data_IF_307431037738
#
_entry.id   IF_307431037738
#
_cell.length_a   1.000
_cell.length_b   1.000
_cell.length_c   1.000
_cell.angle_alpha   90.00
_cell.angle_beta   90.00
_cell.angle_gamma   90.00
#
_symmetry.space_group_name_H-M   'P 1'
#
loop_
_entity.id
_entity.type
_entity.pdbx_description
1 polymer ?
#
# COMPACT_ATOMS: atom_id res chain seq x y z
N UNK A 1 -5.24 -27.45 -6.51
CA UNK A 1 -6.09 -26.93 -6.91
C UNK A 1 -6.45 -25.81 -8.07
N UNK A 2 -7.34 -25.98 -9.21
CA UNK A 2 -6.82 -24.76 -10.21
C UNK A 2 -7.86 -23.87 -10.24
N UNK A 3 -7.75 -22.76 -10.86
CA UNK A 3 -8.78 -21.72 -10.23
C UNK A 3 -8.76 -21.14 -11.96
N UNK A 4 -9.97 -20.93 -12.91
CA UNK A 4 -10.00 -20.04 -14.18
C UNK A 4 -10.53 -18.39 -13.51
N UNK A 5 -10.15 -17.25 -14.28
CA UNK A 5 -10.57 -16.09 -13.91
C UNK A 5 -11.97 -16.14 -14.78
N UNK A 6 -12.97 -15.64 -14.46
CA UNK A 6 -13.87 -15.44 -15.56
C UNK A 6 -14.55 -14.07 -15.62
N UNK A 7 -14.07 -13.24 -14.20
CA UNK A 7 -14.60 -11.70 -14.67
C UNK A 7 -12.95 -11.13 -14.10
N UNK A 8 -13.01 -10.13 -14.65
CA UNK A 8 -12.19 -9.20 -13.96
C UNK A 8 -11.93 -7.48 -13.82
N UNK A 9 -13.52 -7.46 -14.33
CA UNK A 9 -13.92 -6.10 -14.02
C UNK A 9 -13.61 -5.16 -12.55
N UNK A 10 -13.17 -4.11 -12.72
CA UNK A 10 -13.33 -3.67 -11.13
C UNK A 10 -11.35 -4.29 -10.24
N UNK A 11 -10.89 -5.52 -10.98
CA UNK A 11 -9.67 -5.69 -10.54
C UNK A 11 -8.35 -5.93 -11.15
N UNK A 12 -7.36 -6.42 -10.29
CA UNK A 12 -5.81 -6.20 -10.95
C UNK A 12 -5.71 -6.99 -12.02
N UNK A 13 -6.60 -8.19 -11.92
CA UNK A 13 -5.99 -9.43 -12.84
C UNK A 13 -7.80 -9.37 -14.10
N UNK A 14 -7.73 -8.20 -14.32
CA UNK A 14 -8.41 -7.99 -15.81
C UNK A 14 -8.07 -8.55 -17.27
N UNK A 15 -6.86 -8.07 -17.20
CA UNK A 15 -5.63 -8.77 -18.40
C UNK A 15 -5.81 -10.16 -18.41
N UNK A 16 -6.23 -11.21 -17.60
CA UNK A 16 -6.21 -12.22 -17.34
C UNK A 16 -7.27 -13.44 -17.72
N UNK A 17 -8.06 -12.70 -17.64
CA UNK A 17 -9.82 -13.50 -17.50
C UNK A 17 -9.21 -14.61 -18.88
N UNK A 18 -10.03 -15.56 -18.13
CA UNK A 18 -9.75 -16.84 -19.36
C UNK A 18 -8.75 -17.46 -18.77
N UNK A 19 -7.43 -16.80 -18.34
CA UNK A 19 -6.33 -17.27 -17.23
C UNK A 19 -6.39 -18.45 -16.18
N UNK A 20 -5.74 -19.46 -16.41
CA UNK A 20 -6.07 -20.56 -15.14
C UNK A 20 -4.68 -20.31 -14.95
N UNK A 21 -4.63 -20.92 -13.23
CA UNK A 21 -4.10 -20.84 -12.32
C UNK A 21 -3.96 -21.54 -11.24
N UNK A 22 -2.59 -22.12 -10.57
CA UNK A 22 -2.74 -23.04 -9.47
C UNK A 22 -3.07 -22.12 -8.00
N UNK A 23 -3.91 -22.26 -7.26
CA UNK A 23 -4.11 -22.26 -6.05
C UNK A 23 -3.01 -22.54 -5.03
N UNK A 24 -2.30 -21.78 -4.68
CA UNK A 24 -1.42 -22.55 -3.32
C UNK A 24 -2.01 -22.76 -1.73
N UNK A 25 -3.03 -21.69 -1.79
CA UNK A 25 -4.11 -21.72 -0.73
C UNK A 25 -5.12 -20.84 -0.64
N UNK A 26 -5.81 -21.14 0.48
CA UNK A 26 -6.96 -20.23 0.61
C UNK A 26 -7.47 -19.91 2.06
N UNK A 27 -7.43 -18.88 2.07
CA UNK A 27 -7.39 -17.44 3.26
C UNK A 27 -9.39 -17.60 4.10
N UNK A 28 -9.61 -17.62 5.11
CA UNK A 28 -11.07 -17.85 5.35
C UNK A 28 -12.12 -17.83 4.24
N UNK A 29 -13.62 -17.56 5.13
CA UNK A 29 -14.55 -17.96 4.25
C UNK A 29 -14.88 -16.69 3.26
N UNK A 30 -14.17 -16.22 3.41
CA UNK A 30 -14.33 -14.47 2.09
C UNK A 30 -13.90 -14.32 1.20
N UNK A 31 -12.39 -14.50 1.42
CA UNK A 31 -11.24 -13.93 -0.22
C UNK A 31 -10.27 -14.58 -0.30
N UNK A 32 -9.73 -15.22 -1.58
CA UNK A 32 -8.70 -15.69 -2.00
C UNK A 32 -7.82 -16.49 -2.27
N UNK A 33 -7.43 -16.82 -3.31
CA UNK A 33 -6.53 -17.76 -3.74
C UNK A 33 -5.38 -17.57 -4.52
N UNK A 34 -4.58 -17.97 -3.82
CA UNK A 34 -3.03 -16.83 -4.13
C UNK A 34 -2.32 -18.07 -5.45
N UNK A 35 -2.18 -17.51 -6.47
CA UNK A 35 -1.05 -17.51 -7.57
C UNK A 35 0.46 -16.96 -7.87
N UNK A 36 0.95 -18.47 -8.26
CA UNK A 36 2.59 -17.74 -8.22
C UNK A 36 2.89 -17.09 -9.81
N UNK A 37 3.18 -16.29 -10.34
CA UNK A 37 3.41 -15.68 -11.32
C UNK A 37 5.63 -16.19 -11.22
N UNK A 38 5.53 -17.04 -12.65
CA UNK A 38 7.03 -16.95 -12.85
C UNK A 38 7.97 -17.09 -11.56
N UNK A 39 7.49 -18.03 -10.89
CA UNK A 39 8.65 -18.86 -9.68
C UNK A 39 9.28 -17.76 -9.21
N UNK A 40 8.95 -16.96 -9.23
CA UNK A 40 9.18 -15.75 -7.80
C UNK A 40 7.88 -15.54 -7.12
N UNK A 41 8.28 -15.60 -5.78
CA UNK A 41 7.48 -15.60 -4.53
C UNK A 41 6.90 -14.46 -4.31
N UNK A 42 5.74 -13.24 -5.31
CA UNK A 42 4.80 -12.64 -5.26
C UNK A 42 3.63 -13.36 -5.13
N UNK A 43 2.96 -13.61 -4.12
CA UNK A 43 1.51 -14.33 -3.98
C UNK A 43 0.38 -12.97 -4.27
N UNK A 44 -0.35 -13.23 -5.55
CA UNK A 44 -2.17 -12.54 -5.63
C UNK A 44 -3.11 -13.44 -5.36
N UNK A 45 -3.80 -12.45 -4.51
CA UNK A 45 -5.22 -12.73 -4.09
C UNK A 45 -5.98 -12.72 -5.42
N UNK A 46 -6.74 -13.58 -5.83
CA UNK A 46 -7.94 -13.91 -6.54
C UNK A 46 -9.56 -13.48 -5.80
N UNK A 47 -10.48 -12.95 -6.07
CA UNK A 47 -11.68 -12.76 -5.03
C UNK A 47 -12.52 -14.48 -5.64
N UNK A 48 -13.13 -15.15 -4.98
CA UNK A 48 -14.22 -16.31 -5.45
C UNK A 48 -14.97 -15.69 -6.27
N UNK A 49 -15.64 -14.35 -6.56
CA UNK A 49 -17.14 -14.22 -7.37
C UNK A 49 -16.13 -13.97 -8.62
N UNK A 50 -14.51 -13.90 -8.86
CA UNK A 50 -14.31 -13.85 -10.29
C UNK A 50 -13.68 -14.54 -10.92
N UNK A 51 -14.01 -16.13 -9.96
CA UNK A 51 -12.88 -17.17 -10.46
C UNK A 51 -14.15 -18.38 -10.57
N UNK A 52 -13.65 -19.59 -11.28
CA UNK A 52 -14.58 -20.71 -11.38
C UNK A 52 -13.29 -21.68 -10.65
N UNK A 53 -14.00 -22.74 -10.26
CA UNK A 53 -12.54 -24.23 -9.66
C UNK A 53 -12.54 -25.36 -11.15
N UNK A 54 -11.98 -25.02 -11.58
CA UNK A 54 -11.99 -26.23 -12.79
C UNK A 54 -10.98 -27.57 -12.48
N UNK A 55 -10.65 -27.78 -11.24
CA UNK A 55 -9.83 -28.74 -10.46
C UNK A 55 -9.65 -28.46 -9.03
N UNK A 56 -10.52 -29.43 -8.30
CA UNK A 56 -10.35 -29.66 -6.89
C UNK A 56 -9.16 -30.57 -5.91
N UNK A 57 -7.84 -30.93 -7.10
CA UNK A 57 -7.31 -31.34 -6.76
C UNK A 57 -5.75 -30.64 -6.16
N UNK A 58 -6.13 -30.51 -4.72
CA UNK A 58 -5.43 -29.89 -4.04
C UNK A 58 -3.76 -30.78 -4.12
N UNK A 59 -2.79 -30.01 -5.01
CA UNK A 59 -1.83 -30.77 -5.39
C UNK A 59 -0.72 -31.21 -3.74
N UNK A 60 -1.22 -32.56 -3.04
CA UNK A 60 -0.45 -32.81 -2.04
C UNK A 60 1.16 -33.32 -2.02
N UNK A 61 1.50 -33.37 -2.67
CA UNK A 61 2.86 -33.61 -3.46
C UNK A 61 3.67 -32.50 -3.66
N UNK A 62 4.60 -32.33 -3.03
CA UNK A 62 5.24 -31.63 -2.91
C UNK A 62 5.50 -29.91 -2.17
N UNK A 63 4.32 -29.78 -1.61
CA UNK A 63 3.86 -28.36 -0.69
C UNK A 63 4.41 -28.88 0.64
N UNK A 64 5.79 -28.32 0.91
CA UNK A 64 5.60 -28.33 2.24
C UNK A 64 5.35 -27.69 3.43
N UNK A 65 5.33 -28.78 4.46
CA UNK A 65 3.75 -28.51 5.67
C UNK A 65 4.54 -26.57 6.01
N UNK A 66 3.45 -26.11 6.55
CA UNK A 66 3.81 -24.98 7.41
C UNK A 66 4.40 -24.85 8.38
N UNK A 67 4.71 -25.90 9.31
CA UNK A 67 5.64 -25.48 10.22
C UNK A 67 7.38 -25.95 10.07
N UNK A 68 7.28 -26.65 8.86
CA UNK A 68 8.57 -26.84 8.28
C UNK A 68 8.71 -25.34 7.46
N UNK A 69 7.66 -24.72 6.87
CA UNK A 69 8.19 -23.53 6.26
C UNK A 69 8.15 -21.79 7.57
N UNK A 70 8.04 -22.15 8.52
CA UNK A 70 7.78 -20.99 9.20
C UNK A 70 9.35 -21.81 9.86
N UNK A 71 10.06 -22.98 10.42
CA UNK A 71 10.87 -22.79 10.98
C UNK A 71 12.38 -22.51 10.29
N UNK A 72 11.99 -22.73 8.55
CA UNK A 72 13.07 -22.06 7.96
C UNK A 72 12.57 -20.73 7.45
N UNK A 73 12.01 -19.69 7.27
CA UNK A 73 11.74 -18.17 7.92
C UNK A 73 12.49 -17.96 9.08
N UNK A 74 12.26 -18.41 9.82
CA UNK A 74 12.53 -17.54 10.99
C UNK A 74 14.18 -17.14 11.03
N UNK A 75 14.92 -17.54 10.49
CA UNK A 75 15.96 -17.27 10.09
C UNK A 75 16.68 -15.47 8.93
N UNK A 76 15.86 -15.81 8.15
CA UNK A 76 15.67 -14.60 7.34
C UNK A 76 15.07 -13.10 7.84
N UNK A 77 13.89 -13.50 9.37
CA UNK A 77 13.58 -12.31 9.45
C UNK A 77 14.46 -11.65 10.08
N UNK A 78 15.77 -11.91 10.15
CA UNK A 78 16.57 -10.89 11.15
C UNK A 78 17.14 -9.89 9.88
N UNK A 79 17.42 -9.93 8.75
CA UNK A 79 18.13 -9.77 7.88
C UNK A 79 17.29 -8.34 6.96
N UNK A 80 16.37 -8.24 6.90
CA UNK A 80 15.58 -6.85 6.10
C UNK A 80 16.06 -5.73 6.82
N UNK A 81 16.53 -5.10 6.73
CA UNK A 81 16.89 -3.76 6.85
C UNK A 81 15.39 -2.80 6.87
N UNK A 82 14.76 -2.11 8.05
CA UNK A 82 13.67 -1.47 8.40
C UNK A 82 13.67 -0.26 7.50
N UNK A 83 13.05 -0.06 6.31
CA UNK A 83 12.80 0.30 5.72
C UNK A 83 11.87 1.62 6.14
N UNK A 84 12.02 3.20 5.74
CA UNK A 84 11.28 3.96 6.67
C UNK A 84 10.29 4.54 6.14
N UNK A 85 8.95 3.75 5.81
CA UNK A 85 7.99 3.84 5.40
C UNK A 85 7.14 5.08 5.64
N UNK A 86 7.69 6.24 6.50
CA UNK A 86 6.81 6.65 6.78
C UNK A 86 7.48 8.00 6.57
N UNK A 87 8.83 8.25 6.83
CA UNK A 87 9.49 9.23 5.75
C UNK A 87 9.79 9.30 4.36
N UNK A 88 10.16 8.25 3.90
CA UNK A 88 10.62 7.99 2.51
C UNK A 88 9.78 6.37 1.97
N UNK A 89 9.04 6.66 1.50
CA UNK A 89 7.83 5.18 0.89
C UNK A 89 8.34 4.98 -0.63
N UNK A 90 8.61 3.93 -0.51
CA UNK A 90 9.62 3.20 -2.09
C UNK A 90 9.08 3.57 -3.15
N UNK A 91 7.39 3.41 -3.14
CA UNK A 91 7.04 3.48 -4.33
C UNK A 91 6.21 5.31 -5.17
N UNK A 92 7.65 6.08 -4.14
CA UNK A 92 6.99 7.76 -4.53
C UNK A 92 8.73 8.30 -5.15
N UNK A 93 9.89 7.97 -4.18
CA UNK A 93 11.16 8.17 -4.43
C UNK A 93 12.41 7.69 -5.91
N UNK A 94 11.46 7.57 -7.08
CA UNK A 94 12.18 7.68 -8.01
C UNK A 94 12.55 8.62 -9.05
N UNK A 95 12.67 9.73 -8.86
CA UNK A 95 12.93 11.02 -9.42
C UNK A 95 13.84 12.07 -8.46
N UNK A 96 14.09 13.09 -9.21
CA UNK A 96 15.02 14.27 -8.74
C UNK A 96 14.23 15.12 -7.48
N UNK A 97 13.00 15.19 -7.15
CA UNK A 97 12.32 15.98 -6.47
C UNK A 97 11.39 14.88 -5.44
N UNK A 98 11.30 15.25 -4.42
CA UNK A 98 10.16 14.22 -3.78
C UNK A 98 8.77 15.11 -3.98
N UNK A 99 7.99 13.60 -4.11
CA UNK A 99 6.54 14.14 -4.53
C UNK A 99 5.75 14.98 -3.69
N UNK A 100 6.31 15.55 -2.25
CA UNK A 100 5.19 16.36 -1.83
C UNK A 100 6.15 17.81 -2.09
N UNK A 101 7.03 17.84 -2.30
CA UNK A 101 7.90 18.73 -2.77
C UNK A 101 6.69 19.60 -4.63
N UNK A 102 6.76 18.64 -5.07
CA UNK A 102 6.11 19.25 -6.41
C UNK A 102 4.34 18.97 -6.32
N UNK A 103 3.87 18.30 -5.50
CA UNK A 103 2.75 18.91 -4.82
C UNK A 103 2.70 20.22 -4.08
N UNK A 104 3.44 20.65 -3.76
CA UNK A 104 3.68 22.29 -2.97
C UNK A 104 3.92 23.36 -4.07
N UNK A 105 4.44 22.94 -4.68
CA UNK A 105 5.01 23.99 -6.20
C UNK A 105 3.65 23.86 -7.00
N UNK A 106 2.73 22.76 -7.22
CA UNK A 106 1.21 22.78 -7.97
C UNK A 106 0.67 23.39 -7.07
N UNK A 107 0.48 22.80 -5.73
CA UNK A 107 -0.88 23.95 -4.57
C UNK A 107 -0.75 25.24 -4.36
N UNK A 108 0.73 25.54 -4.42
CA UNK A 108 0.79 26.97 -3.48
C UNK A 108 0.25 27.11 -2.33
N UNK A 109 -1.12 28.47 -1.91
CA UNK A 109 -2.14 28.42 -0.82
C UNK A 109 -2.52 27.48 -0.48
N UNK A 110 -2.98 26.08 -1.38
CA UNK A 110 -3.77 25.30 -1.28
C UNK A 110 -3.31 24.12 -0.62
N UNK A 111 -1.60 24.45 -0.32
CA UNK A 111 -1.19 23.03 0.29
C UNK A 111 -0.76 23.20 1.58
N UNK A 112 -1.63 24.17 2.36
CA UNK A 112 -1.84 24.04 4.05
C UNK A 112 -3.63 23.22 3.79
N UNK A 113 -4.48 23.38 3.44
CA UNK A 113 -5.42 22.67 3.02
C UNK A 113 -5.36 21.30 2.93
N UNK A 114 -4.15 21.14 1.50
CA UNK A 114 -3.99 19.35 1.27
C UNK A 114 -3.68 18.88 2.50
N UNK A 115 -2.77 19.37 3.41
CA UNK A 115 -1.85 18.92 4.34
C UNK A 115 -2.96 18.65 5.41
N UNK A 116 -3.78 19.69 6.12
CA UNK A 116 -4.98 19.15 6.97
C UNK A 116 -5.79 18.19 6.65
N UNK A 117 -6.29 18.31 5.36
CA UNK A 117 -7.23 17.01 5.16
C UNK A 117 -6.70 15.55 5.17
N UNK A 118 -4.99 15.44 4.93
CA UNK A 118 -4.61 14.30 5.05
C UNK A 118 -4.17 13.75 6.34
N UNK A 119 -3.86 14.86 7.87
CA UNK A 119 -3.76 14.80 8.64
C UNK A 119 -5.38 13.90 9.43
N UNK A 120 -6.23 14.74 9.16
CA UNK A 120 -7.64 14.33 9.09
C UNK A 120 -7.91 12.90 8.59
N UNK A 121 -7.42 12.10 7.58
CA UNK A 121 -7.15 11.24 7.10
C UNK A 121 -6.63 9.95 7.92
N UNK A 122 -5.33 10.39 8.39
CA UNK A 122 -4.50 9.29 9.20
C UNK A 122 -5.18 9.45 10.47
N UNK A 123 -5.85 10.41 10.61
CA UNK A 123 -6.36 10.71 11.99
C UNK A 123 -8.06 9.57 12.48
N UNK A 124 -8.63 9.89 11.41
CA UNK A 124 -8.97 8.46 11.17
C UNK A 124 -8.96 7.09 10.92
N UNK A 125 -8.01 6.62 9.83
CA UNK A 125 -7.37 5.60 9.93
C UNK A 125 -6.49 4.40 10.87
N UNK A 126 -6.42 5.23 11.95
CA UNK A 126 -4.95 4.85 12.44
C UNK A 126 -5.79 3.48 13.33
N UNK A 127 -7.14 3.67 13.75
CA UNK A 127 -7.34 2.76 14.44
C UNK A 127 -8.01 1.40 13.83
N UNK A 128 -8.25 1.05 12.12
CA UNK A 128 -8.25 0.15 11.79
C UNK A 128 -7.76 0.07 10.32
N UNK A 129 -6.42 0.64 10.21
CA UNK A 129 -5.69 0.07 9.10
C UNK A 129 -4.11 0.03 9.37
N UNK A 130 -3.48 1.07 9.71
CA UNK A 130 -1.98 0.82 10.50
C UNK A 130 -1.36 1.36 11.98
N UNK A 131 -2.61 1.83 12.63
CA UNK A 131 -2.07 1.96 14.09
C UNK A 131 -1.43 3.20 13.97
N UNK A 132 -0.11 3.16 15.01
CA UNK A 132 0.35 4.57 15.34
C UNK A 132 1.51 5.19 13.90
N UNK A 133 1.55 3.87 13.19
CA UNK A 133 2.40 4.64 11.96
C UNK A 133 1.27 5.79 10.92
N UNK A 134 0.47 5.63 11.15
CA UNK A 134 -0.44 6.73 10.56
C UNK A 134 -0.86 8.08 11.76
N UNK A 135 -0.65 7.89 13.01
CA UNK A 135 -0.60 8.91 13.86
C UNK A 135 0.83 9.79 13.30
N UNK A 136 1.92 9.02 13.12
CA UNK A 136 3.26 9.31 12.88
C UNK A 136 2.84 9.94 11.17
N UNK A 137 2.35 9.72 10.21
CA UNK A 137 2.69 10.42 8.84
C UNK A 137 1.05 11.70 8.98
N UNK A 138 0.18 11.40 10.16
CA UNK A 138 -0.25 13.14 10.21
C UNK A 138 0.39 13.87 11.35
N UNK A 139 1.47 13.52 12.14
CA UNK A 139 2.24 14.83 12.28
C UNK A 139 3.59 14.88 11.64
N UNK A 140 3.72 14.44 10.67
CA UNK A 140 4.62 14.70 9.39
C UNK A 140 3.83 15.87 8.17
N UNK A 141 2.73 15.52 8.32
CA UNK A 141 1.44 16.29 7.55
C UNK A 141 1.24 17.60 8.62
N UNK A 142 0.73 18.05 9.62
CA UNK A 142 0.84 18.98 10.76
C UNK A 142 1.88 19.86 10.75
N UNK A 143 2.80 19.30 10.59
CA UNK A 143 4.04 20.44 10.35
C UNK A 143 4.69 21.06 8.90
N UNK A 144 4.30 19.96 8.08
CA UNK A 144 4.43 21.11 6.66
C UNK A 144 2.68 21.84 6.86
N UNK A 145 1.45 21.44 7.26
CA UNK A 145 0.84 22.31 7.37
C UNK A 145 0.97 23.69 7.60
N UNK A 146 1.51 23.40 9.25
CA UNK A 146 1.97 24.90 10.00
C UNK A 146 3.28 25.70 9.30
N UNK A 147 4.35 25.45 8.97
CA UNK A 147 5.35 25.59 8.31
C UNK A 147 4.36 26.52 6.92
N UNK A 148 3.40 26.05 6.46
CA UNK A 148 2.68 26.54 5.52
C UNK A 148 2.27 27.82 5.58
N UNK A 149 1.24 27.55 6.71
CA UNK A 149 0.85 29.00 7.34
C UNK A 149 1.32 30.11 7.87
N UNK A 150 2.77 29.66 8.51
CA UNK A 150 4.11 30.71 9.25
C UNK A 150 4.27 31.53 7.68
N UNK A 151 4.50 30.51 6.53
CA UNK A 151 4.99 31.43 5.76
C UNK A 151 3.47 32.18 4.84
N UNK A 152 2.90 31.88 4.73
CA UNK A 152 1.34 32.80 4.70
C UNK A 152 1.37 34.12 5.32
N UNK A 153 1.54 33.82 6.74
CA UNK A 153 1.42 35.03 7.59
C UNK A 153 2.43 35.83 7.79
N UNK A 154 4.05 35.32 6.99
CA UNK A 154 4.63 36.43 7.20
C UNK A 154 4.78 37.31 5.51
N UNK A 155 4.45 36.91 4.64
CA UNK A 155 3.64 37.30 3.07
C UNK A 155 2.89 38.27 3.44
N UNK A 156 1.85 37.83 4.68
CA UNK A 156 0.89 38.89 4.21
C UNK A 156 1.36 39.78 5.36
N UNK A 157 2.21 39.80 6.29
CA UNK A 157 2.96 41.20 7.41
C UNK A 157 3.63 41.86 6.37
N UNK A 158 3.95 41.32 5.60
CA UNK A 158 5.43 42.01 4.97
C UNK A 158 4.53 42.75 3.72
N UNK A 159 3.90 42.59 3.19
CA UNK A 159 2.31 43.31 2.61
C UNK A 159 1.59 44.34 3.32
N UNK A 160 1.68 44.01 4.33
CA UNK A 160 0.98 45.46 5.21
C UNK A 160 2.11 46.34 5.71
N UNK A 161 3.46 46.36 6.05
CA UNK A 161 4.25 47.17 6.05
C UNK A 161 4.93 48.09 4.70
N UNK A 162 4.29 47.53 3.51
CA UNK A 162 4.81 48.40 2.20
C UNK A 162 3.69 49.45 1.95
N UNK A 163 2.34 49.43 2.08
CA UNK A 163 1.38 50.14 2.35
C UNK A 163 1.46 51.47 3.02
#
# INVERSE_FOLDING_TARGET
MKVRITDGSECWYDGYVGGVFEVLDHVGEAIDYYIIKNGKYGGFGIHRNHCEVIDETVAKEGVMPIEELFEMAEPARELVPKQDVVNSPSHYNAGKYEAIDVIKDALGDGFESYCLGNVLKYCLRYRHKNGAEDLRKAAVYLTWGAEAAEAREQDEAEAKEVD
#
